data_IF_699745738193
#
_entry.id   IF_699745738193
#
_cell.length_a   1.000
_cell.length_b   1.000
_cell.length_c   1.000
_cell.angle_alpha   90.00
_cell.angle_beta   90.00
_cell.angle_gamma   90.00
#
_symmetry.space_group_name_H-M   'P 1'
#
loop_
_entity.id
_entity.type
_entity.pdbx_description
1 polymer ?
#
# COMPACT_ATOMS: atom_id res chain seq x y z
N UNK A 1 18.15 -0.73 0.16
CA UNK A 1 17.22 -0.72 -1.07
C UNK A 1 15.71 -0.86 -0.32
N UNK A 2 15.06 -0.70 -0.61
CA UNK A 2 13.53 -0.25 0.05
C UNK A 2 13.19 -1.76 -1.06
N UNK A 3 12.08 -2.00 -0.56
CA UNK A 3 10.79 -3.38 -1.46
C UNK A 3 10.63 -3.05 -2.47
N UNK A 4 10.33 -1.63 -2.81
CA UNK A 4 9.99 -0.92 -4.39
C UNK A 4 11.16 -0.54 -4.71
N UNK A 5 11.42 -0.26 -5.88
CA UNK A 5 12.05 0.46 -6.67
C UNK A 5 11.23 1.61 -6.98
N UNK A 6 11.52 2.90 -6.93
CA UNK A 6 11.30 4.38 -7.25
C UNK A 6 10.91 4.39 -8.66
N UNK A 7 11.28 3.33 -9.46
CA UNK A 7 10.78 3.83 -11.01
C UNK A 7 10.03 2.11 -10.84
N UNK A 8 8.97 1.67 -10.21
CA UNK A 8 8.36 0.15 -10.08
C UNK A 8 6.69 0.94 -10.29
N UNK A 9 5.98 -0.18 -11.11
CA UNK A 9 4.59 -0.12 -11.04
C UNK A 9 3.70 0.96 -10.47
N UNK A 10 4.37 0.18 -9.18
CA UNK A 10 3.27 0.55 -8.11
C UNK A 10 3.70 1.85 -7.38
N UNK A 11 5.01 2.35 -7.37
CA UNK A 11 5.25 3.63 -7.63
C UNK A 11 4.68 4.22 -8.03
N UNK A 12 4.58 4.28 -9.56
CA UNK A 12 3.80 4.91 -10.55
C UNK A 12 2.33 4.99 -10.07
N UNK A 13 1.95 4.30 -9.73
CA UNK A 13 0.37 4.14 -9.25
C UNK A 13 0.15 4.83 -8.23
N UNK A 14 1.62 5.21 -7.00
CA UNK A 14 1.41 6.30 -6.20
C UNK A 14 1.38 7.25 -6.44
N UNK A 15 2.43 7.58 -7.90
CA UNK A 15 2.49 9.36 -7.64
C UNK A 15 0.57 9.24 -8.38
N UNK A 16 0.42 8.28 -9.56
CA UNK A 16 -0.81 8.84 -10.24
C UNK A 16 -1.98 9.02 -9.28
N UNK A 17 -2.12 8.27 -7.99
CA UNK A 17 -2.94 8.51 -6.92
C UNK A 17 -3.21 9.58 -6.43
N UNK A 18 -1.87 10.12 -6.13
CA UNK A 18 -1.29 10.95 -5.01
C UNK A 18 -1.94 12.70 -5.72
N UNK A 19 -1.16 12.47 -6.87
CA UNK A 19 -1.61 13.80 -8.24
C UNK A 19 -2.96 13.67 -8.40
N UNK A 20 -3.76 12.62 -8.79
CA UNK A 20 -4.41 12.84 -9.17
C UNK A 20 -6.08 13.90 -8.79
N UNK A 21 -6.39 14.42 -9.43
CA UNK A 21 -7.56 15.41 -8.49
C UNK A 21 -8.97 15.40 -7.87
N UNK A 22 -9.35 15.31 -7.57
CA UNK A 22 -10.59 14.94 -6.97
C UNK A 22 -11.71 15.17 -7.24
N UNK A 23 -12.70 13.18 -7.35
CA UNK A 23 -13.43 12.87 -8.25
C UNK A 23 -12.54 11.99 -9.70
N UNK A 24 -11.02 12.06 -9.56
CA UNK A 24 -10.64 11.60 -10.47
C UNK A 24 -11.32 9.92 -10.80
N UNK A 25 -11.26 8.90 -11.98
CA UNK A 25 -12.21 7.88 -12.03
C UNK A 25 -10.36 6.74 -11.88
N UNK A 26 -9.97 6.65 -10.65
CA UNK A 26 -9.24 5.70 -10.59
C UNK A 26 -9.96 4.38 -10.12
N UNK A 27 -9.15 2.85 -10.63
CA UNK A 27 -9.48 1.98 -10.61
C UNK A 27 -9.13 1.17 -8.98
N UNK A 28 -9.56 0.28 -8.92
CA UNK A 28 -9.02 -0.98 -7.31
C UNK A 28 -7.90 -1.57 -7.79
N UNK A 29 -7.06 -1.52 -8.67
CA UNK A 29 -6.23 -2.17 -9.06
C UNK A 29 -4.96 -1.02 -9.00
N UNK A 30 -5.29 -0.29 -9.51
CA UNK A 30 -4.35 1.22 -9.34
C UNK A 30 -4.14 1.71 -7.79
N UNK A 31 -5.55 1.91 -7.36
CA UNK A 31 -5.70 1.98 -5.50
C UNK A 31 -4.57 0.90 -4.37
N UNK A 32 -5.10 -0.28 -4.99
CA UNK A 32 -4.18 -1.28 -4.51
C UNK A 32 -2.74 -1.75 -4.83
N UNK A 33 -2.34 -1.09 -6.13
CA UNK A 33 -0.62 -0.71 -6.25
C UNK A 33 -0.24 0.20 -5.38
N UNK A 34 -0.75 1.05 -5.30
CA UNK A 34 -0.78 2.74 -4.80
C UNK A 34 -0.26 2.44 -3.26
N UNK A 35 -1.81 1.82 -2.39
CA UNK A 35 -1.52 1.28 -1.58
C UNK A 35 -0.23 0.31 -0.59
N UNK A 36 0.30 -0.69 -1.63
CA UNK A 36 0.99 -1.62 -1.36
C UNK A 36 2.15 -1.08 -1.55
N UNK A 37 2.57 -0.17 -2.21
CA UNK A 37 4.11 0.53 -1.94
C UNK A 37 3.91 1.67 -0.85
N UNK A 38 2.83 2.88 -0.59
CA UNK A 38 2.68 3.20 0.45
C UNK A 38 3.17 2.66 1.91
N UNK A 39 2.58 1.61 2.00
CA UNK A 39 2.37 0.45 3.14
C UNK A 39 4.02 0.15 3.43
N UNK A 40 4.26 -0.39 2.45
CA UNK A 40 5.45 -1.04 2.06
C UNK A 40 6.88 -0.14 2.61
N UNK A 41 6.91 1.17 1.91
CA UNK A 41 7.63 2.29 2.57
C UNK A 41 7.46 2.73 4.02
N UNK A 42 5.78 2.84 4.53
CA UNK A 42 5.89 2.73 5.89
C UNK A 42 6.70 2.04 7.15
N UNK A 43 6.57 0.81 6.33
CA UNK A 43 6.72 -0.68 7.14
C UNK A 43 8.35 -0.27 6.95
N UNK A 44 8.92 -0.03 6.02
CA UNK A 44 10.58 0.39 6.06
C UNK A 44 10.99 1.15 7.40
N UNK A 45 10.22 2.48 7.09
CA UNK A 45 10.46 3.39 8.38
C UNK A 45 10.14 3.08 8.88
N UNK A 46 9.30 2.03 9.78
CA UNK A 46 8.89 1.74 11.19
C UNK A 46 10.01 0.83 11.40
N UNK A 47 10.42 -0.37 10.55
CA UNK A 47 11.60 -1.53 10.76
C UNK A 47 12.85 0.09 10.93
N UNK A 48 13.51 0.62 10.29
CA UNK A 48 14.11 1.38 10.60
C UNK A 48 14.08 2.22 12.15
N UNK A 49 12.96 2.53 12.17
CA UNK A 49 12.80 3.46 13.70
C UNK A 49 12.77 2.56 14.90
N UNK A 50 12.25 1.10 15.06
CA UNK A 50 11.79 0.18 15.79
C UNK A 50 12.80 -1.18 15.89
N UNK A 51 13.01 -1.60 14.76
CA UNK A 51 13.65 -2.85 14.33
C UNK A 51 12.41 -3.46 14.02
N UNK A 52 12.82 -4.85 13.23
CA UNK A 52 12.16 -5.53 12.30
C UNK A 52 10.80 -6.01 13.50
N UNK A 53 9.73 -6.14 13.18
CA UNK A 53 9.11 -7.27 13.47
C UNK A 53 9.62 -8.46 14.30
N UNK A 54 9.18 -9.19 14.66
CA UNK A 54 9.47 -10.74 15.51
C UNK A 54 9.17 -11.92 14.78
N UNK A 55 7.60 -11.53 13.98
CA UNK A 55 6.89 -12.40 12.90
C UNK A 55 6.76 -12.20 11.72
N UNK A 56 6.54 -12.77 11.32
CA UNK A 56 5.81 -12.54 10.07
C UNK A 56 4.27 -11.93 9.63
N UNK A 57 3.91 -12.66 10.97
CA UNK A 57 2.49 -12.42 10.73
C UNK A 57 2.53 -10.84 11.34
N UNK A 58 3.04 -10.84 12.65
CA UNK A 58 3.49 -9.04 12.79
C UNK A 58 3.43 -8.34 11.57
N UNK A 59 4.83 -8.46 10.62
CA UNK A 59 4.83 -7.82 9.62
C UNK A 59 4.11 -7.97 8.55
N UNK A 60 3.17 -8.44 8.56
CA UNK A 60 1.60 -8.49 8.15
C UNK A 60 0.71 -7.57 8.31
N UNK A 61 0.21 -7.58 9.80
CA UNK A 61 -0.64 -6.72 10.35
C UNK A 61 -0.39 -5.08 9.97
N UNK A 62 1.70 -4.68 10.44
CA UNK A 62 1.91 -3.69 10.40
C UNK A 62 1.78 -2.96 8.95
N UNK A 63 2.11 -3.82 7.40
CA UNK A 63 1.78 -3.23 6.27
C UNK A 63 0.49 -3.21 5.98
N UNK A 64 -0.52 -4.46 6.32
CA UNK A 64 -1.89 -4.16 6.40
C UNK A 64 -2.51 -2.84 6.81
N UNK A 65 -2.35 -2.62 8.50
CA UNK A 65 -2.20 -1.07 8.79
C UNK A 65 -2.29 -0.51 8.04
N UNK A 66 -1.10 0.02 7.56
CA UNK A 66 -0.74 1.25 6.69
C UNK A 66 -1.76 1.00 5.55
N UNK A 67 -1.15 0.36 4.34
CA UNK A 67 -2.35 -0.15 3.33
C UNK A 67 -3.71 0.42 3.17
N UNK A 68 -4.36 0.32 4.80
CA UNK A 68 -5.73 0.17 5.23
C UNK A 68 -5.45 1.87 5.45
N UNK A 69 -4.92 2.41 6.25
CA UNK A 69 -4.98 4.29 6.54
C UNK A 69 -4.72 4.90 5.00
N UNK A 70 -3.86 4.12 3.93
CA UNK A 70 -3.50 5.35 2.92
C UNK A 70 -4.63 4.70 2.16
N UNK A 71 -5.47 3.89 1.68
CA UNK A 71 -6.35 3.47 1.04
C UNK A 71 -7.56 4.57 1.67
N UNK A 72 -7.96 3.90 2.74
CA UNK A 72 -9.39 5.05 3.82
C UNK A 72 -8.98 6.91 3.87
N UNK A 73 -7.83 6.80 3.36
CA UNK A 73 -7.00 8.85 3.29
C UNK A 73 -7.39 8.97 2.04
N UNK A 74 -6.72 8.23 0.87
CA UNK A 74 -7.05 8.33 -0.80
C UNK A 74 -8.78 8.47 -0.77
N UNK A 75 -9.51 7.35 -0.72
CA UNK A 75 -10.90 7.44 -0.83
C UNK A 75 -11.86 8.28 -0.57
N UNK A 76 -11.50 8.82 0.82
CA UNK A 76 -12.31 10.09 1.47
C UNK A 76 -11.83 11.36 0.77
N UNK A 77 -10.12 11.45 0.14
CA UNK A 77 -9.73 13.03 -0.02
C UNK A 77 -10.21 12.84 -1.91
N UNK A 78 -10.12 12.02 -2.25
CA UNK A 78 -10.33 11.76 -3.71
C UNK A 78 -12.17 11.19 -4.29
N UNK A 79 -12.61 11.57 -2.65
CA UNK A 79 -14.36 11.30 -3.35
C UNK A 79 -14.65 10.32 -4.31
N UNK A 80 -14.00 8.70 -4.09
CA UNK A 80 -13.83 7.57 -4.61
C UNK A 80 -15.32 7.11 -4.20
N UNK A 81 -16.40 6.98 -4.02
CA UNK A 81 -17.55 6.89 -3.39
C UNK A 81 -18.19 5.58 -3.89
N UNK A 82 -17.29 5.23 -4.93
CA UNK A 82 -17.93 4.11 -6.28
C UNK A 82 -16.96 2.67 -5.82
N UNK A 83 -15.96 3.51 -5.32
CA UNK A 83 -15.06 2.38 -4.67
C UNK A 83 -14.85 1.39 -3.78
N UNK A 84 -15.44 -0.05 -3.92
CA UNK A 84 -15.20 -0.85 -2.81
C UNK A 84 -13.45 -1.03 -2.07
N UNK A 85 -13.82 -0.24 -1.24
CA UNK A 85 -12.36 -0.50 -0.51
C UNK A 85 -12.20 -1.89 0.29
N UNK A 86 -12.99 -2.88 0.32
CA UNK A 86 -12.60 -4.71 0.64
C UNK A 86 -11.75 -4.82 -0.62
N UNK A 87 -12.12 -4.45 -2.08
CA UNK A 87 -11.29 -5.11 -2.99
C UNK A 87 -10.36 -4.33 -3.34
N UNK A 88 -10.03 -3.03 -3.49
CA UNK A 88 -8.84 -2.26 -3.29
C UNK A 88 -7.45 -2.63 -2.32
N UNK A 89 -8.40 -3.16 -0.85
CA UNK A 89 -7.24 -3.84 -0.04
C UNK A 89 -6.97 -5.03 -0.03
N UNK A 90 -7.71 -5.72 -0.87
CA UNK A 90 -7.78 -7.24 -1.15
C UNK A 90 -6.72 -7.24 -2.48
N UNK A 91 -6.40 -5.84 -3.24
CA UNK A 91 -5.32 -6.01 -4.28
C UNK A 91 -3.87 -5.63 -3.50
N UNK A 92 -4.04 -4.39 -2.32
CA UNK A 92 -2.65 -4.14 -1.67
C UNK A 92 -2.17 -5.76 -1.28
N UNK A 93 -3.32 -6.35 -0.15
CA UNK A 93 -2.50 -7.31 0.13
C UNK A 93 -1.88 -8.54 -0.88
N UNK A 94 -2.57 -8.67 -2.43
CA UNK A 94 -2.03 -9.53 -2.66
C UNK A 94 -0.69 -8.89 -3.66
N UNK A 95 -0.46 -7.95 -3.64
CA UNK A 95 1.04 -6.90 -3.97
C UNK A 95 2.07 -7.47 -3.16
N UNK A 96 1.67 -7.37 -1.65
CA UNK A 96 2.38 -7.28 -0.55
C UNK A 96 2.89 -8.31 -0.38
N UNK A 97 1.63 -9.68 -0.23
CA UNK A 97 2.10 -11.20 -0.18
C UNK A 97 3.25 -11.73 -1.42
N UNK A 98 2.66 -11.04 -2.34
CA UNK A 98 3.59 -11.12 -3.65
C UNK A 98 5.51 -11.07 -3.39
N UNK A 99 5.36 -9.59 -2.70
CA UNK A 99 6.40 -9.54 -2.14
C UNK A 99 7.37 -10.05 -0.80
N UNK A 100 6.75 -9.68 -0.14
CA UNK A 100 6.96 -10.21 1.70
C UNK A 100 6.05 -12.19 2.13
N UNK A 101 7.45 -12.50 1.54
CA UNK A 101 7.58 -14.12 1.83
C UNK A 101 7.68 -14.35 3.25
N UNK A 102 7.76 -15.57 3.68
CA UNK A 102 8.14 -15.89 5.26
C UNK A 102 9.36 -15.46 5.29
N UNK A 103 10.37 -15.84 4.30
CA UNK A 103 11.96 -15.77 4.61
C UNK A 103 12.59 -14.12 4.14
N UNK A 104 11.65 -12.88 4.47
CA UNK A 104 12.51 -11.81 3.99
C UNK A 104 11.68 -10.73 4.11
N UNK A 105 10.92 -11.14 5.07
CA UNK A 105 9.85 -9.63 6.28
C UNK A 105 11.34 -9.23 7.23
#
# INVERSE_FOLDING_TARGET
MGWFSDDSDQADAYNQVTQSPHKAELSHELLGAAASYEAMKAYEKHCAANGKPDTHAEAKELISGFAGVFLDRVIETKGLDYIDKKKAWREAQNHVEELVAEDNY
#
